data_IF_652951777006
#
_entry.id   IF_652951777006
#
_cell.length_a   1.000
_cell.length_b   1.000
_cell.length_c   1.000
_cell.angle_alpha   90.00
_cell.angle_beta   90.00
_cell.angle_gamma   90.00
#
_symmetry.space_group_name_H-M   'P 1'
#
loop_
_entity.id
_entity.type
_entity.pdbx_description
1 polymer ?
#
# COMPACT_ATOMS: atom_id res chain seq x y z
N UNK A 1 -6.37 6.21 16.54
CA UNK A 1 -5.81 5.08 16.46
C UNK A 1 -4.52 5.11 16.97
N UNK A 2 -4.48 4.29 17.84
CA UNK A 2 -3.33 3.68 18.79
C UNK A 2 -2.40 2.93 18.49
N UNK A 3 -1.06 3.34 18.82
CA UNK A 3 0.41 2.02 17.91
C UNK A 3 -0.31 0.41 17.79
N UNK A 4 -0.39 -0.02 18.96
CA UNK A 4 -1.15 -1.31 18.23
C UNK A 4 -2.22 -1.67 17.50
N UNK A 5 -3.20 -0.66 17.34
CA UNK A 5 -4.04 -0.72 16.35
C UNK A 5 -3.57 -0.28 15.12
N UNK A 6 -2.24 0.63 14.79
CA UNK A 6 -1.81 1.02 13.57
C UNK A 6 -0.72 0.03 13.34
N UNK A 7 -0.14 -1.05 13.83
CA UNK A 7 0.82 -1.66 13.84
C UNK A 7 -0.22 -3.16 13.14
N UNK A 8 -1.16 -3.62 14.25
CA UNK A 8 -2.27 -4.72 13.37
C UNK A 8 -2.65 -4.10 11.94
N UNK A 9 -3.01 -3.77 11.97
CA UNK A 9 -3.65 -2.77 10.54
C UNK A 9 -2.57 -2.86 9.66
N UNK A 10 -1.23 -1.91 9.36
CA UNK A 10 -0.78 -1.50 8.44
C UNK A 10 0.67 -2.39 8.48
N UNK A 11 0.95 -3.13 9.71
CA UNK A 11 2.15 -3.50 10.23
C UNK A 11 3.29 -2.61 10.20
N UNK A 12 3.24 -1.41 10.29
CA UNK A 12 3.93 0.00 10.87
C UNK A 12 3.76 0.66 11.57
N UNK A 13 4.35 1.35 12.65
CA UNK A 13 3.93 1.85 13.57
C UNK A 13 3.41 3.50 13.18
N UNK A 14 2.89 4.10 13.97
CA UNK A 14 1.96 5.68 13.14
C UNK A 14 3.05 6.56 12.71
N UNK A 15 4.02 6.49 13.63
CA UNK A 15 5.10 7.37 13.07
C UNK A 15 6.26 7.18 11.71
N UNK A 16 6.36 5.85 11.35
CA UNK A 16 6.93 5.21 9.99
C UNK A 16 6.15 5.57 9.13
N UNK A 17 4.65 5.64 8.86
CA UNK A 17 3.65 5.66 8.00
C UNK A 17 4.23 7.03 7.07
N UNK A 18 3.89 7.98 7.75
CA UNK A 18 4.81 9.20 7.01
C UNK A 18 6.45 9.27 6.24
N UNK A 19 7.04 8.59 6.89
CA UNK A 19 8.47 9.14 6.85
C UNK A 19 8.74 7.58 5.64
N UNK A 20 7.62 6.40 5.61
CA UNK A 20 8.13 5.27 4.58
C UNK A 20 6.95 6.27 2.88
N UNK A 21 6.25 6.95 3.26
CA UNK A 21 5.48 7.58 2.30
C UNK A 21 6.66 8.68 1.40
N UNK A 22 7.58 9.16 2.47
CA UNK A 22 8.80 10.61 1.46
C UNK A 22 9.84 9.42 1.32
N UNK A 23 9.94 7.98 1.82
CA UNK A 23 11.00 7.35 1.70
C UNK A 23 10.67 6.47 0.13
N UNK A 24 9.25 6.26 -0.20
CA UNK A 24 8.67 5.85 -1.49
C UNK A 24 8.68 7.09 -2.40
N UNK A 25 8.79 8.01 -2.11
CA UNK A 25 8.39 9.12 -2.84
C UNK A 25 7.11 9.52 -3.80
N UNK A 26 6.15 9.24 -2.62
CA UNK A 26 4.55 9.16 -3.17
C UNK A 26 4.13 10.57 -3.48
N UNK A 27 3.66 10.84 -4.57
CA UNK A 27 2.87 12.94 -4.95
C UNK A 27 2.19 12.56 -3.49
N UNK A 28 1.96 13.98 -3.47
CA UNK A 28 1.15 14.33 -1.78
C UNK A 28 -0.44 13.92 -2.46
N UNK A 29 -1.17 13.44 -3.74
CA UNK A 29 -2.18 13.29 -3.77
C UNK A 29 -1.97 12.36 -5.30
N UNK A 30 -2.94 11.02 -5.25
CA UNK A 30 -2.95 10.35 -6.25
C UNK A 30 -4.37 10.61 -6.93
N UNK A 31 -4.13 10.53 -8.18
CA UNK A 31 -4.95 10.96 -9.68
C UNK A 31 -5.14 9.99 -10.23
N UNK A 32 -6.69 8.79 -9.47
CA UNK A 32 -7.09 7.98 -9.28
C UNK A 32 -7.83 7.97 -11.15
N UNK A 33 -8.15 7.39 -11.82
CA UNK A 33 -9.61 7.36 -13.14
C UNK A 33 -10.66 7.48 -12.57
N UNK A 34 -11.87 8.28 -12.89
CA UNK A 34 -13.03 8.02 -12.92
C UNK A 34 -13.06 9.78 -12.25
N UNK A 35 -12.14 10.46 -11.85
CA UNK A 35 -11.72 11.96 -11.22
C UNK A 35 -11.58 11.38 -9.75
N UNK A 36 -11.17 10.29 -9.34
CA UNK A 36 -10.94 9.68 -7.85
C UNK A 36 -9.76 10.74 -7.29
N UNK A 37 -10.03 11.01 -6.07
CA UNK A 37 -8.72 11.85 -6.06
C UNK A 37 -8.47 11.11 -4.31
N UNK A 38 -7.26 10.80 -3.84
CA UNK A 38 -6.95 10.24 -2.89
C UNK A 38 -5.67 10.78 -2.50
N UNK A 39 -5.35 11.42 -1.02
CA UNK A 39 -4.22 11.54 -0.32
C UNK A 39 -2.94 10.53 -0.12
N UNK A 40 -1.76 11.44 -0.03
CA UNK A 40 -0.64 10.44 -0.19
C UNK A 40 -0.88 9.31 1.07
N UNK A 41 -0.81 9.91 2.20
CA UNK A 41 -1.05 9.02 3.54
C UNK A 41 -2.60 8.23 3.07
N UNK A 42 -3.49 8.69 2.72
CA UNK A 42 -4.71 7.71 2.55
C UNK A 42 -4.30 6.54 1.69
N UNK A 43 -3.99 6.48 0.55
CA UNK A 43 -2.82 6.38 -0.17
C UNK A 43 -2.61 4.94 -0.18
N UNK A 44 -1.48 5.20 0.91
CA UNK A 44 -0.49 4.12 1.13
C UNK A 44 -0.76 3.33 2.53
N UNK A 45 -2.02 3.79 3.33
CA UNK A 45 -2.50 2.79 4.26
C UNK A 45 -3.55 2.07 3.83
N UNK A 46 -4.30 2.74 2.84
CA UNK A 46 -4.87 1.54 1.96
C UNK A 46 -4.29 0.25 1.36
N UNK A 47 -3.10 0.67 0.88
CA UNK A 47 -2.18 -0.33 0.40
C UNK A 47 -1.47 -1.41 1.26
N UNK A 48 -1.19 -0.61 2.40
CA UNK A 48 -0.51 -1.29 3.50
C UNK A 48 -1.19 -2.22 4.22
N UNK A 49 -2.96 -2.07 4.36
CA UNK A 49 -4.05 -2.55 5.15
C UNK A 49 -4.40 -3.83 3.79
N UNK A 50 -4.11 -3.56 2.61
CA UNK A 50 -4.51 -4.49 1.55
C UNK A 50 -3.37 -5.78 1.61
N UNK A 51 -2.24 -5.45 1.82
CA UNK A 51 -1.18 -6.06 2.14
C UNK A 51 -1.37 -7.34 3.33
N UNK A 52 -1.21 -6.32 4.49
CA UNK A 52 -1.62 -6.60 5.96
C UNK A 52 -3.11 -8.06 5.72
N UNK A 53 -2.29 -9.11 6.01
CA UNK A 53 -3.12 -10.62 6.15
C UNK A 53 -3.68 -10.34 7.37
N UNK A 54 -5.10 -10.83 8.04
CA UNK A 54 -6.32 -10.75 6.74
C UNK A 54 -6.92 -9.99 6.84
N UNK A 55 -7.35 -9.49 5.64
CA UNK A 55 -8.33 -8.34 4.46
C UNK A 55 -8.72 -8.15 4.12
N UNK A 56 -10.53 -8.00 4.16
CA UNK A 56 -11.36 -7.79 3.32
C UNK A 56 -11.48 -6.04 2.68
N UNK A 57 -11.60 -5.83 1.60
CA UNK A 57 -11.76 -4.18 1.36
C UNK A 57 -12.78 -3.33 1.89
N UNK A 58 -14.12 -4.89 2.24
CA UNK A 58 -14.79 -3.81 2.52
C UNK A 58 -14.92 -3.77 4.28
N UNK A 59 -13.98 -4.35 4.60
CA UNK A 59 -13.62 -4.02 5.81
C UNK A 59 -13.01 -2.24 6.45
N UNK A 60 -12.46 -2.18 5.06
CA UNK A 60 -11.92 -0.33 5.10
C UNK A 60 -13.22 0.96 5.25
N UNK A 61 -14.32 0.46 4.90
CA UNK A 61 -15.14 1.16 3.96
C UNK A 61 -15.51 1.95 5.69
N UNK A 62 -15.63 1.33 7.17
CA UNK A 62 -15.84 2.06 7.89
C UNK A 62 -14.59 3.37 8.36
N UNK A 63 -13.58 2.75 7.89
CA UNK A 63 -11.91 3.81 8.55
C UNK A 63 -12.18 4.86 7.32
N UNK A 64 -12.35 4.35 6.08
CA UNK A 64 -12.03 5.37 4.69
C UNK A 64 -13.06 5.97 4.30
N UNK A 65 -14.29 5.79 4.46
CA UNK A 65 -15.75 6.38 3.81
C UNK A 65 -15.72 6.07 2.66
N UNK A 66 -15.30 5.50 2.01
CA UNK A 66 -15.41 5.02 0.42
C UNK A 66 -16.07 3.77 0.20
N UNK A 67 -16.43 3.78 -0.95
CA UNK A 67 -17.24 2.48 -1.32
C UNK A 67 -16.31 1.44 -1.51
N UNK A 68 -16.34 0.41 -2.03
CA UNK A 68 -15.70 -0.89 -2.38
C UNK A 68 -14.78 -0.59 -3.66
N UNK A 69 -15.29 -0.11 -4.86
CA UNK A 69 -15.23 -0.07 -6.40
C UNK A 69 -14.19 1.01 -6.04
N UNK A 70 -14.09 2.27 -5.06
CA UNK A 70 -13.52 3.17 -5.19
C UNK A 70 -11.91 3.19 -4.51
N UNK A 71 -12.24 2.23 -3.16
CA UNK A 71 -10.99 1.52 -2.50
C UNK A 71 -10.37 0.52 -3.21
N UNK A 72 -11.05 -0.10 -4.13
CA UNK A 72 -10.58 -0.67 -5.14
C UNK A 72 -9.19 0.05 -6.06
N UNK A 73 -9.88 0.80 -6.53
CA UNK A 73 -9.33 1.99 -7.35
C UNK A 73 -7.87 2.51 -7.19
N UNK A 74 -8.26 3.13 -5.68
CA UNK A 74 -7.31 3.82 -5.18
C UNK A 74 -6.44 3.00 -4.98
N UNK A 75 -6.51 1.81 -4.38
CA UNK A 75 -5.26 0.65 -4.07
C UNK A 75 -4.32 0.33 -5.12
N UNK A 76 -5.25 0.21 -6.52
CA UNK A 76 -4.29 -0.18 -7.36
C UNK A 76 -3.76 0.90 -8.30
N UNK A 77 -4.12 2.07 -8.15
CA UNK A 77 -3.21 3.32 -8.77
C UNK A 77 -2.21 3.40 -7.94
N UNK A 78 -2.73 3.62 -6.49
CA UNK A 78 -1.03 3.80 -5.72
C UNK A 78 -0.12 2.46 -5.75
N UNK A 79 -0.70 1.25 -5.79
CA UNK A 79 0.35 0.16 -6.71
C UNK A 79 1.03 0.69 -7.60
N UNK A 80 0.47 0.91 -8.69
CA UNK A 80 1.10 1.74 -9.92
C UNK A 80 2.23 2.77 -10.04
N UNK A 81 1.64 3.88 -8.88
CA UNK A 81 2.54 4.54 -8.90
C UNK A 81 3.82 4.14 -8.00
N UNK A 82 3.74 3.14 -7.37
CA UNK A 82 5.09 2.60 -6.49
C UNK A 82 5.73 1.35 -7.19
N UNK A 83 5.01 1.12 -8.07
CA UNK A 83 5.47 0.03 -9.16
C UNK A 83 6.78 0.73 -10.57
N UNK A 84 5.74 1.74 -10.68
CA UNK A 84 6.51 2.79 -11.90
C UNK A 84 7.73 3.55 -11.09
N UNK A 85 8.00 3.79 -9.56
CA UNK A 85 8.82 4.54 -9.16
C UNK A 85 9.93 3.66 -8.37
N UNK A 86 9.64 1.99 -8.49
CA UNK A 86 10.56 1.28 -8.06
C UNK A 86 10.94 0.07 -9.10
N UNK A 87 10.69 -0.01 -10.07
CA UNK A 87 10.31 -0.63 -11.25
C UNK A 87 11.41 -2.63 -11.05
N UNK A 88 12.87 -1.60 -10.87
CA UNK A 88 14.19 -2.50 -10.68
C UNK A 88 14.18 -3.04 -8.78
N UNK A 89 13.49 -2.63 -8.40
CA UNK A 89 13.57 -3.15 -6.34
C UNK A 89 12.50 -4.35 -6.46
N UNK A 90 11.27 -3.91 -7.35
CA UNK A 90 10.53 -5.24 -7.13
C UNK A 90 10.58 -6.50 -8.40
N UNK A 91 11.38 -5.84 -9.52
CA UNK A 91 12.10 -6.76 -10.35
C UNK A 91 12.57 -8.01 -10.43
N UNK A 92 13.43 -6.98 -9.58
CA UNK A 92 15.28 -7.70 -9.38
C UNK A 92 14.70 -8.52 -7.91
N UNK A 93 14.25 -7.83 -7.05
CA UNK A 93 13.89 -9.13 -5.82
C UNK A 93 13.18 -10.45 -5.98
N UNK A 94 12.73 -10.34 -6.93
CA UNK A 94 11.98 -11.49 -7.42
C UNK A 94 12.89 -13.05 -7.58
N UNK A 95 13.72 -12.06 -8.75
CA UNK A 95 14.67 -12.91 -8.98
C UNK A 95 16.13 -13.68 -8.24
N UNK A 96 16.31 -13.03 -7.24
CA UNK A 96 17.14 -12.72 -6.02
C UNK A 96 16.59 -14.07 -5.00
N UNK A 97 15.11 -13.89 -4.27
CA UNK A 97 14.55 -14.78 -3.63
C UNK A 97 13.87 -16.06 -4.17
N UNK A 98 13.05 -16.00 -5.54
CA UNK A 98 12.74 -17.14 -6.20
C UNK A 98 13.84 -17.54 -7.23
N UNK A 99 14.94 -17.42 -7.24
CA UNK A 99 16.04 -18.34 -7.45
C UNK A 99 16.16 -19.82 -6.84
N UNK A 100 16.22 -20.71 -8.44
CA UNK A 100 16.10 -21.84 -7.85
C UNK A 100 16.61 -22.57 -6.65
N UNK A 101 18.44 -21.91 -6.74
CA UNK A 101 19.29 -21.85 -5.44
C UNK A 101 18.61 -21.90 -3.96
N UNK A 102 17.80 -20.69 -4.07
CA UNK A 102 17.30 -20.57 -2.95
C UNK A 102 15.73 -21.13 -2.81
N UNK A 103 15.43 -21.70 -3.29
CA UNK A 103 14.06 -22.67 -2.91
C UNK A 103 14.30 -24.12 -2.55
N UNK A 104 15.28 -24.67 -2.74
CA UNK A 104 15.68 -26.01 -2.67
C UNK A 104 16.38 -26.15 -1.31
N UNK A 105 16.57 -24.90 -0.47
CA UNK A 105 17.14 -25.61 0.76
C UNK A 105 15.94 -25.52 2.01
#
# INVERSE_FOLDING_TARGET
>A
MEEPECKAYFRFEKNDIPVLAETLGLPDFFKCTQRTVAGKIEGLCLVLRRMAYPCRLGDLIPVLGRPVPELSMIANCVLEEIYDLHPHRVSQWNREILSPVQLES
#
